data_IF_135852645168
#
_entry.id   IF_135852645168
#
_cell.length_a   1.000
_cell.length_b   1.000
_cell.length_c   1.000
_cell.angle_alpha   90.00
_cell.angle_beta   90.00
_cell.angle_gamma   90.00
#
_symmetry.space_group_name_H-M   'P 1'
#
loop_
_entity.id
_entity.type
_entity.pdbx_description
1 polymer ?
#
# COMPACT_ATOMS: atom_id res chain seq x y z
N UNK A 1 13.01 -5.21 -15.19
CA UNK A 1 12.63 -3.39 -15.28
C UNK A 1 11.86 -3.22 -14.58
N UNK A 2 11.59 -1.58 -14.02
CA UNK A 2 10.73 -1.66 -13.31
C UNK A 2 8.89 -2.18 -13.05
N UNK A 3 8.69 -2.49 -14.23
CA UNK A 3 7.39 -3.04 -14.39
C UNK A 3 7.16 -4.03 -13.91
N UNK A 4 8.06 -5.46 -14.44
CA UNK A 4 8.67 -6.78 -14.09
C UNK A 4 8.28 -6.93 -12.59
N UNK A 5 9.24 -5.85 -11.84
CA UNK A 5 9.03 -6.64 -10.10
C UNK A 5 7.68 -5.73 -9.81
N UNK A 6 7.28 -5.02 -10.28
CA UNK A 6 6.20 -4.43 -9.70
C UNK A 6 4.80 -5.38 -10.04
N UNK A 7 4.57 -5.84 -11.06
CA UNK A 7 3.74 -7.00 -11.40
C UNK A 7 4.04 -8.32 -11.20
N UNK A 8 5.20 -8.77 -10.39
CA UNK A 8 5.49 -9.91 -9.90
C UNK A 8 5.26 -9.51 -8.15
N UNK A 9 5.25 -8.58 -7.42
CA UNK A 9 5.26 -8.21 -6.38
C UNK A 9 3.75 -8.54 -6.16
N UNK A 10 2.42 -7.47 -7.27
CA UNK A 10 1.38 -7.12 -7.49
C UNK A 10 0.84 -9.04 -7.35
N UNK A 11 1.33 -10.09 -8.31
CA UNK A 11 1.15 -11.19 -8.78
C UNK A 11 1.01 -11.99 -7.02
N UNK A 12 2.17 -11.62 -6.18
CA UNK A 12 2.73 -12.49 -4.99
C UNK A 12 1.29 -12.13 -3.58
N UNK A 13 0.83 -10.32 -3.77
CA UNK A 13 -0.12 -9.95 -3.19
C UNK A 13 -1.56 -10.10 -3.60
N UNK A 14 -1.76 -10.80 -4.45
CA UNK A 14 -2.96 -10.88 -5.04
C UNK A 14 -3.12 -12.56 -4.54
N UNK A 15 -2.30 -13.56 -4.73
CA UNK A 15 -2.43 -14.46 -4.39
C UNK A 15 -2.34 -14.70 -2.58
N UNK A 16 -2.27 -13.79 -2.27
CA UNK A 16 -2.17 -13.94 -0.90
C UNK A 16 -3.48 -13.65 -0.20
N UNK A 17 -4.09 -12.31 -0.79
CA UNK A 17 -5.09 -11.87 -0.83
C UNK A 17 -6.30 -12.55 -1.20
N UNK A 18 -6.44 -13.04 -2.18
CA UNK A 18 -7.49 -14.21 -2.60
C UNK A 18 -7.62 -15.47 -1.95
N UNK A 19 -5.99 -16.20 -1.11
CA UNK A 19 -6.55 -16.98 -0.39
C UNK A 19 -7.11 -16.87 0.62
N UNK A 20 -6.99 -15.71 1.59
CA UNK A 20 -8.15 -15.35 2.47
C UNK A 20 -9.79 -14.54 2.21
N UNK A 21 -9.77 -14.66 0.80
CA UNK A 21 -11.32 -15.14 0.21
C UNK A 21 -11.66 -13.97 -0.17
N UNK A 22 -11.15 -12.44 -0.48
CA UNK A 22 -10.73 -11.10 -0.98
C UNK A 22 -10.77 -11.89 -2.90
N UNK A 23 -12.04 -11.25 -3.62
CA UNK A 23 -11.91 -11.08 -4.55
C UNK A 23 -10.72 -9.48 -5.80
N UNK A 24 -9.71 -10.03 -4.83
CA UNK A 24 -9.57 -9.06 -5.86
C UNK A 24 -8.43 -9.76 -6.94
N UNK A 25 -8.38 -7.99 -8.18
CA UNK A 25 -7.94 -8.60 -9.47
C UNK A 25 -6.92 -7.59 -9.40
N UNK A 26 -5.89 -7.43 -10.58
CA UNK A 26 -4.57 -6.62 -10.96
C UNK A 26 -5.11 -6.11 -12.03
N UNK A 27 -5.32 -4.62 -11.78
CA UNK A 27 -5.98 -3.75 -12.57
C UNK A 27 -4.46 -2.70 -13.04
N UNK A 28 -4.33 -3.17 -14.70
CA UNK A 28 -2.94 -2.22 -15.16
C UNK A 28 -3.95 -0.87 -15.71
N UNK A 29 -3.22 -0.31 -15.42
CA UNK A 29 -3.51 1.40 -15.65
C UNK A 29 -3.08 1.13 -17.28
N UNK A 30 -4.27 1.75 -18.40
CA UNK A 30 -4.13 2.23 -19.70
C UNK A 30 -3.53 3.62 -19.35
N UNK A 31 -2.49 3.91 -19.61
CA UNK A 31 -2.10 5.40 -19.79
C UNK A 31 -3.37 6.58 -19.47
N UNK A 32 -3.35 6.99 -17.93
CA UNK A 32 -4.14 7.93 -17.32
C UNK A 32 -3.15 9.04 -17.32
N UNK A 33 -3.19 10.35 -18.20
CA UNK A 33 -2.65 11.27 -18.04
C UNK A 33 -2.64 12.16 -17.11
N UNK A 34 -3.33 11.52 -15.67
CA UNK A 34 -3.66 12.73 -14.47
C UNK A 34 -2.38 13.09 -13.64
N UNK A 35 -1.78 14.15 -13.57
CA UNK A 35 -0.70 14.77 -12.56
C UNK A 35 -0.87 15.13 -11.76
N UNK A 36 -0.97 15.14 -10.71
CA UNK A 36 -1.29 15.86 -9.12
C UNK A 36 -2.08 15.96 -8.74
N UNK A 37 -2.29 14.78 -7.44
CA UNK A 37 -3.93 15.24 -6.54
C UNK A 37 -2.48 14.72 -4.96
N UNK A 38 -2.31 15.82 -3.90
CA UNK A 38 -1.32 15.65 -2.94
C UNK A 38 -2.09 14.48 -2.15
N UNK A 39 -2.98 14.04 -2.48
CA UNK A 39 -3.18 12.66 -1.76
C UNK A 39 -2.46 11.53 -2.43
N UNK A 40 -1.10 10.75 -1.90
CA UNK A 40 -0.63 9.81 -2.36
C UNK A 40 -1.26 8.41 -2.80
N UNK A 41 -2.52 8.21 -2.48
CA UNK A 41 -3.39 7.22 -2.26
C UNK A 41 -4.02 7.81 -4.00
N UNK A 42 -4.37 8.77 -4.20
CA UNK A 42 -5.34 8.98 -5.91
C UNK A 42 -4.25 9.04 -6.67
N UNK A 43 -2.19 9.26 -6.67
CA UNK A 43 -1.41 9.56 -7.56
C UNK A 43 -1.09 7.92 -7.92
N UNK A 44 -0.85 7.26 -9.39
CA UNK A 44 -1.64 6.31 -10.15
C UNK A 44 -0.24 5.09 -9.61
N UNK A 45 -0.40 4.18 -9.67
CA UNK A 45 0.79 3.06 -9.36
C UNK A 45 0.93 2.25 -10.70
N UNK A 46 1.56 1.81 -11.46
CA UNK A 46 1.50 0.85 -12.20
C UNK A 46 1.29 -0.88 -11.86
N UNK A 47 -0.16 -1.17 -11.93
CA UNK A 47 -0.75 -2.21 -11.18
C UNK A 47 -1.23 -1.84 -9.97
N UNK A 48 -2.31 -2.14 -9.79
CA UNK A 48 -3.40 -1.53 -8.86
C UNK A 48 -4.08 -2.98 -8.40
N UNK A 49 -4.46 -3.11 -6.92
CA UNK A 49 -5.10 -4.10 -6.30
C UNK A 49 -6.38 -3.74 -6.15
N UNK A 50 -7.24 -4.07 -6.86
CA UNK A 50 -8.58 -3.76 -6.58
C UNK A 50 -9.55 -4.87 -6.20
N UNK A 51 -10.65 -4.41 -5.62
CA UNK A 51 -11.83 -5.16 -5.58
C UNK A 51 -12.79 -4.44 -5.84
N UNK A 52 -13.78 -4.96 -7.08
CA UNK A 52 -15.01 -4.37 -7.70
C UNK A 52 -14.47 -2.83 -8.35
N UNK A 53 -13.09 -2.56 -8.73
CA UNK A 53 -12.70 -1.79 -9.49
C UNK A 53 -12.18 -0.67 -7.96
N UNK A 54 -12.28 -0.92 -6.62
CA UNK A 54 -11.56 -0.31 -5.45
C UNK A 54 -10.81 -0.47 -5.19
N UNK A 55 -9.50 0.59 -5.20
CA UNK A 55 -8.27 0.29 -4.71
C UNK A 55 -7.95 -0.34 -2.97
N UNK A 56 -7.40 -1.62 -2.84
CA UNK A 56 -7.03 -2.06 -1.64
C UNK A 56 -6.00 -1.89 -1.07
N UNK A 57 -5.00 -2.01 -1.84
CA UNK A 57 -3.63 -2.06 -1.95
C UNK A 57 -3.06 -0.51 -2.34
N UNK A 58 -2.20 0.06 -1.33
CA UNK A 58 -1.19 1.37 -1.73
C UNK A 58 0.09 0.95 -1.77
N UNK A 59 0.66 1.57 -3.16
CA UNK A 59 2.34 0.57 -3.20
C UNK A 59 3.21 1.42 -3.49
N UNK A 60 4.70 1.64 -2.71
CA UNK A 60 5.47 2.55 -3.23
C UNK A 60 6.84 1.84 -3.45
N UNK A 61 7.58 2.20 -4.61
CA UNK A 61 8.83 1.82 -4.92
C UNK A 61 10.28 2.58 -4.81
N UNK A 62 11.04 2.12 -4.79
CA UNK A 62 12.53 2.97 -4.49
C UNK A 62 13.35 2.24 -5.11
N UNK A 63 14.04 2.90 -6.09
CA UNK A 63 15.49 1.73 -6.70
C UNK A 63 16.69 2.63 -6.28
N UNK A 64 17.90 2.72 -5.55
CA UNK A 64 19.26 3.01 -5.54
C UNK A 64 20.25 1.74 -5.57
N UNK A 65 21.16 1.84 -6.21
CA UNK A 65 22.21 1.12 -6.14
C UNK A 65 22.37 -0.29 -5.93
N UNK A 66 21.30 -0.67 -7.13
CA UNK A 66 21.33 -2.18 -7.32
C UNK A 66 20.13 -2.71 -6.53
N UNK A 67 19.73 -1.73 -5.14
CA UNK A 67 19.23 -2.44 -4.27
C UNK A 67 17.42 -1.91 -5.06
N UNK A 68 16.59 -2.29 -4.67
CA UNK A 68 14.85 -2.59 -4.63
C UNK A 68 14.71 -2.19 -3.61
N UNK A 69 13.64 -1.42 -3.09
CA UNK A 69 12.62 -1.38 -1.79
C UNK A 69 11.49 -1.35 -2.10
N UNK A 70 10.40 -2.15 -2.35
CA UNK A 70 9.18 -2.18 -2.17
C UNK A 70 8.62 -2.30 -0.76
N UNK A 71 7.31 -1.20 -0.51
CA UNK A 71 6.70 -0.91 0.72
C UNK A 71 5.14 -0.73 0.37
N UNK A 72 4.20 -0.56 1.38
CA UNK A 72 2.83 -0.37 0.78
C UNK A 72 1.80 -0.37 2.17
N UNK A 73 0.72 -0.32 2.09
CA UNK A 73 -0.32 -0.31 2.64
C UNK A 73 -1.59 -1.37 2.34
N UNK A 74 -1.95 -1.83 2.83
CA UNK A 74 -3.23 -2.92 2.51
C UNK A 74 -4.27 -2.17 3.85
N UNK A 75 -5.36 -1.73 3.29
CA UNK A 75 -6.14 -0.50 4.04
C UNK A 75 -7.39 -1.60 4.75
N UNK A 76 -7.02 -1.81 6.10
CA UNK A 76 -7.67 -3.09 6.55
C UNK A 76 -8.82 -2.09 7.11
N UNK A 77 -9.08 -0.94 7.65
CA UNK A 77 -10.28 -0.25 7.88
C UNK A 77 -10.13 1.19 7.53
N UNK A 78 -11.00 2.37 6.98
CA UNK A 78 -10.62 3.79 7.13
C UNK A 78 -11.82 4.31 7.80
N UNK A 79 -11.14 5.42 8.17
CA UNK A 79 -12.20 6.52 8.79
C UNK A 79 -12.10 7.67 7.87
N UNK A 80 -13.01 7.53 7.02
CA UNK A 80 -12.90 8.79 5.56
C UNK A 80 -12.86 10.08 6.37
N UNK A 81 -14.03 10.28 7.43
CA UNK A 81 -14.27 11.43 8.66
C UNK A 81 -13.06 12.22 8.76
N UNK A 82 -12.26 11.17 9.54
CA UNK A 82 -11.23 11.67 10.50
C UNK A 82 -10.34 12.06 9.22
N UNK A 83 -9.65 11.00 8.10
CA UNK A 83 -9.18 11.04 7.07
C UNK A 83 -8.65 12.58 6.68
N UNK A 84 -10.53 13.11 6.41
CA UNK A 84 -10.73 13.88 5.44
C UNK A 84 -10.64 15.50 6.06
N UNK A 85 -10.76 14.95 7.59
CA UNK A 85 -10.47 16.25 8.94
C UNK A 85 -9.11 16.35 8.80
N UNK A 86 -8.11 15.45 9.23
CA UNK A 86 -6.42 15.78 8.60
C UNK A 86 -5.86 16.54 7.64
N UNK A 87 -6.54 16.06 6.83
CA UNK A 87 -5.93 16.73 5.67
C UNK A 87 -6.25 18.71 5.50
N UNK A 88 -5.09 18.89 5.00
CA UNK A 88 -5.36 20.53 4.99
C UNK A 88 -5.78 21.09 3.78
N UNK A 89 -7.33 21.16 3.57
CA UNK A 89 -7.96 21.64 2.27
C UNK A 89 -8.15 23.04 2.41
N UNK A 90 -8.59 23.75 0.65
CA UNK A 90 -8.69 24.73 1.00
C UNK A 90 -10.43 25.53 1.54
N UNK A 91 -11.08 24.43 1.18
CA UNK A 91 -12.76 24.81 1.74
C UNK A 91 -13.23 23.27 1.65
N UNK A 92 -14.74 23.51 2.68
CA UNK A 92 -15.75 22.29 2.35
C UNK A 92 -16.51 21.61 1.61
N UNK A 93 -16.24 22.18 0.51
CA UNK A 93 -16.87 21.91 -0.80
C UNK A 93 -15.77 21.40 -1.61
N UNK A 94 -14.36 21.52 -1.38
CA UNK A 94 -13.23 20.64 -1.39
C UNK A 94 -13.34 19.24 -1.26
N UNK A 95 -13.77 19.67 0.48
CA UNK A 95 -13.54 18.26 1.23
C UNK A 95 -14.46 17.15 1.04
N UNK A 96 -15.96 17.72 0.83
CA UNK A 96 -16.86 16.46 0.77
C UNK A 96 -16.92 16.31 -0.97
N UNK A 97 -16.52 17.02 -1.75
CA UNK A 97 -16.34 16.63 -3.38
C UNK A 97 -14.87 15.40 -3.24
N UNK A 98 -14.16 15.86 -2.61
CA UNK A 98 -12.75 14.83 -2.58
C UNK A 98 -13.26 13.24 -1.55
N UNK A 99 -14.30 13.46 -0.74
CA UNK A 99 -14.33 12.42 0.33
C UNK A 99 -15.53 11.26 -0.57
N UNK A 100 -16.45 12.23 -1.60
CA UNK A 100 -17.06 11.05 -2.54
C UNK A 100 -16.08 10.44 -3.33
N UNK A 101 -15.47 11.38 -4.15
CA UNK A 101 -14.56 10.50 -4.75
C UNK A 101 -13.92 9.44 -4.23
N UNK A 102 -13.51 9.57 -2.89
CA UNK A 102 -12.75 8.39 -2.29
C UNK A 102 -12.91 7.23 -2.03
N UNK A 103 -14.40 7.51 -1.59
CA UNK A 103 -15.19 6.13 -1.30
C UNK A 103 -15.48 5.95 -2.29
N UNK A 104 -15.73 6.02 -3.91
CA UNK A 104 -16.15 5.35 -4.87
C UNK A 104 -14.87 5.01 -5.61
N UNK A 105 -12.96 5.21 -5.58
CA UNK A 105 -12.07 4.38 -5.35
C UNK A 105 -11.54 3.59 -4.85
N UNK A 106 -11.54 3.89 -3.25
CA UNK A 106 -10.93 3.14 -2.48
C UNK A 106 -11.84 2.09 -1.57
N UNK A 107 -11.19 0.79 -0.96
CA UNK A 107 -12.12 0.07 -0.22
C UNK A 107 -11.36 -0.25 0.74
N UNK A 108 -11.56 -0.85 1.80
CA UNK A 108 -10.87 -1.97 2.95
C UNK A 108 -11.70 -3.22 2.68
N UNK A 109 -10.59 -3.60 3.67
CA UNK A 109 -10.57 -5.29 3.95
C UNK A 109 -12.18 -5.74 4.65
N UNK A 110 -12.01 -4.65 5.73
CA UNK A 110 -13.60 -5.14 6.27
C UNK A 110 -15.20 -4.64 5.41
N UNK A 111 -15.10 -3.94 4.26
CA UNK A 111 -15.70 -3.88 3.11
C UNK A 111 -16.42 -4.88 2.58
N UNK A 112 -14.90 -5.95 2.15
CA UNK A 112 -15.04 -6.51 0.69
C UNK A 112 -15.07 -8.11 1.72
N UNK A 113 -14.64 -8.54 2.86
CA UNK A 113 -14.57 -9.41 3.64
C UNK A 113 -15.84 -10.75 3.55
N UNK A 114 -15.74 -12.03 3.16
CA UNK A 114 -16.56 -12.80 3.46
C UNK A 114 -17.25 -13.50 4.43
N UNK A 115 -16.10 -13.11 5.36
CA UNK A 115 -15.50 -13.48 6.56
C UNK A 115 -14.36 -12.66 7.78
N UNK A 116 -14.78 -13.13 8.88
CA UNK A 116 -13.32 -12.11 9.91
C UNK A 116 -12.48 -12.87 9.54
N UNK A 117 -11.09 -12.24 9.48
CA UNK A 117 -9.80 -13.13 8.77
C UNK A 117 -8.84 -11.91 9.85
N UNK A 118 -8.13 -12.34 10.43
CA UNK A 118 -6.89 -12.08 11.32
C UNK A 118 -5.79 -11.32 10.72
N UNK A 119 -5.19 -10.37 11.32
CA UNK A 119 -3.84 -10.49 10.49
C UNK A 119 -2.48 -11.09 10.79
N UNK A 120 -2.84 -12.02 11.14
CA UNK A 120 -1.97 -12.78 11.65
C UNK A 120 -2.33 -14.18 10.44
N UNK A 121 -3.51 -14.41 9.76
CA UNK A 121 -3.90 -14.89 8.84
C UNK A 121 -3.40 -14.54 7.36
N UNK A 122 -3.76 -13.42 7.47
CA UNK A 122 -3.62 -12.43 6.29
C UNK A 122 -1.53 -13.00 5.50
N UNK A 123 -1.02 -12.35 6.71
CA UNK A 123 0.17 -12.16 6.98
C UNK A 123 0.63 -13.62 6.47
N UNK A 124 0.56 -14.77 6.75
CA UNK A 124 0.65 -16.08 6.47
C UNK A 124 0.42 -16.13 4.98
N UNK A 125 -1.03 -15.82 4.59
CA UNK A 125 -1.39 -16.11 3.32
C UNK A 125 -0.42 -15.68 2.26
N UNK A 126 0.14 -13.77 2.68
CA UNK A 126 0.57 -13.25 2.16
C UNK A 126 2.07 -13.77 1.65
N UNK A 127 2.78 -14.57 3.19
CA UNK A 127 3.85 -14.66 2.86
C UNK A 127 3.70 -15.97 1.63
N UNK A 128 3.10 -17.28 2.15
CA UNK A 128 2.93 -18.36 0.79
C UNK A 128 2.66 -17.48 -0.66
N UNK A 129 1.71 -16.41 -0.35
CA UNK A 129 2.14 -15.64 -1.52
C UNK A 129 3.01 -15.42 -2.49
N UNK A 130 4.18 -14.58 -1.73
CA UNK A 130 5.20 -14.30 -2.18
C UNK A 130 6.51 -15.65 -2.49
N UNK A 131 6.23 -16.39 -1.53
CA UNK A 131 7.18 -17.59 -1.42
C UNK A 131 6.73 -18.40 -2.93
N UNK A 132 5.45 -18.87 -3.11
CA UNK A 132 5.06 -19.38 -4.43
C UNK A 132 5.63 -18.57 -5.61
N UNK A 133 5.07 -17.04 -5.81
CA UNK A 133 5.55 -15.99 -6.82
C UNK A 133 6.96 -15.97 -7.04
N UNK A 134 7.57 -16.00 -5.82
CA UNK A 134 8.96 -15.37 -6.03
C UNK A 134 9.81 -16.98 -6.45
N UNK A 135 9.00 -18.03 -5.91
CA UNK A 135 10.05 -19.19 -5.73
C UNK A 135 11.10 -19.32 -4.82
N UNK A 136 10.64 -18.72 -3.74
CA UNK A 136 11.54 -18.50 -2.63
C UNK A 136 10.96 -19.15 -1.38
N UNK A 137 11.77 -19.37 -0.43
CA UNK A 137 11.11 -19.72 1.18
C UNK A 137 11.38 -18.70 2.30
N UNK A 138 10.75 -18.09 3.02
CA UNK A 138 10.54 -17.39 3.17
C UNK A 138 11.23 -17.39 5.25
N UNK A 139 12.15 -17.35 5.76
CA UNK A 139 12.21 -17.81 6.74
C UNK A 139 12.06 -16.41 7.81
N UNK A 140 11.54 -16.99 9.40
CA UNK A 140 11.04 -16.14 9.92
C UNK A 140 13.01 -15.62 10.75
N UNK A 141 12.68 -14.20 10.84
CA UNK A 141 14.13 -13.48 11.18
C UNK A 141 14.16 -12.24 11.86
N UNK A 142 15.08 -12.16 12.60
CA UNK A 142 14.74 -10.63 13.05
C UNK A 142 15.81 -9.59 13.29
N UNK A 143 15.54 -8.18 13.20
CA UNK A 143 16.95 -7.34 12.41
C UNK A 143 18.12 -7.59 13.60
N UNK A 144 19.47 -7.63 12.93
CA UNK A 144 20.57 -7.67 12.97
C UNK A 144 21.31 -6.82 13.64
N UNK A 145 21.99 -6.79 15.12
CA UNK A 145 22.20 -5.93 15.59
C UNK A 145 23.12 -4.25 14.98
N UNK A 146 23.47 -4.54 13.75
CA UNK A 146 24.11 -3.33 12.64
C UNK A 146 22.33 -2.52 12.02
N UNK A 147 21.43 -3.37 11.71
CA UNK A 147 20.05 -2.66 11.37
C UNK A 147 19.80 -2.21 12.18
N UNK A 148 19.69 -2.38 13.42
CA UNK A 148 19.02 -2.14 14.67
C UNK A 148 19.74 -0.69 15.13
N UNK A 149 20.90 -0.80 15.35
CA UNK A 149 22.21 0.42 15.34
C UNK A 149 21.51 1.32 14.19
N UNK A 150 21.84 1.09 13.07
CA UNK A 150 21.02 2.00 12.19
C UNK A 150 19.78 2.98 12.23
N UNK A 151 18.77 1.13 12.45
CA UNK A 151 17.38 2.30 13.00
C UNK A 151 17.23 3.20 13.74
N UNK A 152 17.78 3.06 14.52
CA UNK A 152 18.52 4.16 15.91
C UNK A 152 18.78 5.54 15.80
N UNK A 153 20.02 5.02 15.07
CA UNK A 153 20.63 6.53 14.16
C UNK A 153 19.61 7.36 13.62
N UNK A 154 18.77 6.62 12.60
CA UNK A 154 17.70 7.25 12.01
C UNK A 154 16.65 7.90 12.27
N UNK A 155 16.34 7.39 13.62
CA UNK A 155 14.95 8.13 14.29
C UNK A 155 15.38 9.56 14.37
N UNK A 156 16.89 10.13 14.88
CA UNK A 156 17.05 11.30 14.89
C UNK A 156 16.34 12.13 13.77
N UNK A 157 17.15 11.58 12.58
CA UNK A 157 16.32 12.35 11.29
C UNK A 157 14.68 12.39 10.88
N UNK A 158 14.32 10.79 11.17
CA UNK A 158 13.10 10.65 10.95
C UNK A 158 11.94 10.82 12.12
N UNK A 159 12.22 11.43 13.75
CA UNK A 159 11.72 12.47 14.38
C UNK A 159 11.61 14.18 14.33
N UNK A 160 12.92 14.45 13.18
CA UNK A 160 13.00 16.13 12.95
C UNK A 160 11.93 16.48 12.60
N UNK A 161 12.06 18.08 12.96
CA UNK A 161 10.55 18.87 11.99
C UNK A 161 11.35 19.39 10.75
N UNK A 162 12.58 19.41 10.84
CA UNK A 162 13.88 19.91 9.89
C UNK A 162 13.22 19.24 8.45
N UNK A 163 13.25 17.46 8.99
CA UNK A 163 12.90 16.47 7.99
C UNK A 163 11.52 16.43 8.05
N UNK A 164 10.65 16.35 8.51
CA UNK A 164 9.14 16.14 8.62
C UNK A 164 8.33 17.23 8.33
N UNK A 165 8.66 18.28 7.77
CA UNK A 165 8.48 19.68 7.48
C UNK A 165 9.06 19.91 6.61
N UNK A 166 9.73 19.34 5.67
CA UNK A 166 10.78 19.59 4.37
C UNK A 166 9.67 19.65 3.39
N UNK A 167 9.29 20.54 2.55
CA UNK A 167 8.10 20.24 1.55
C UNK A 167 9.48 20.44 0.31
#
# INVERSE_FOLDING_TARGET
TIIQSYLKISEALLKGINAVGVPAEIVAQANSSHMGTAACFDAPSWYELVVAGKKLVGSAQMRREGILLQHGSIIMHFDTDLLFKLLKLPNEEVRQRLSKSFKSKACALDEVWTRSVTIDELERELCQGFEKIMNIKLLPSVLTMEEKLMSEKLVEKYSSPEWTMKR
#
